data_IF_563740493375
#
_entry.id   IF_563740493375
#
_cell.length_a   1.000
_cell.length_b   1.000
_cell.length_c   1.000
_cell.angle_alpha   90.00
_cell.angle_beta   90.00
_cell.angle_gamma   90.00
#
_symmetry.space_group_name_H-M   'P 1'
#
loop_
_entity.id
_entity.type
_entity.pdbx_description
1 polymer ?
#
# COMPACT_ATOMS: atom_id res chain seq x y z
N UNK A 1 -40.69 44.89 -11.88
CA UNK A 1 -39.38 45.23 -10.81
C UNK A 1 -38.32 44.13 -11.50
N UNK A 2 -37.46 44.95 -12.11
CA UNK A 2 -36.29 44.48 -12.68
C UNK A 2 -35.38 43.77 -11.85
N UNK A 3 -34.26 42.53 -12.80
CA UNK A 3 -33.15 42.20 -11.93
C UNK A 3 -32.35 42.57 -13.11
N UNK A 4 -31.31 42.92 -12.50
CA UNK A 4 -29.93 43.31 -13.04
C UNK A 4 -29.11 42.28 -13.12
N UNK A 5 -28.86 41.36 -13.75
CA UNK A 5 -27.14 40.85 -13.93
C UNK A 5 -25.77 41.42 -14.00
N UNK A 6 -24.90 40.45 -12.70
CA UNK A 6 -23.59 40.99 -12.69
C UNK A 6 -22.47 40.79 -13.78
N UNK A 7 -21.74 41.87 -14.83
CA UNK A 7 -21.09 41.36 -15.49
C UNK A 7 -19.68 40.44 -15.19
N UNK A 8 -19.20 39.86 -16.45
CA UNK A 8 -18.23 39.43 -15.84
C UNK A 8 -16.54 40.08 -16.41
N UNK A 9 -15.24 40.05 -15.43
CA UNK A 9 -14.71 40.51 -15.83
C UNK A 9 -13.26 39.61 -16.63
N UNK A 10 -12.93 39.70 -17.41
CA UNK A 10 -11.67 38.95 -18.35
C UNK A 10 -10.71 40.04 -17.67
N UNK A 11 -9.79 38.69 -17.31
CA UNK A 11 -8.50 39.26 -16.81
C UNK A 11 -7.48 38.34 -17.49
N UNK A 12 -6.93 38.93 -18.69
CA UNK A 12 -5.61 38.44 -20.08
C UNK A 12 -4.90 38.68 -18.55
N UNK A 13 -3.82 37.19 -18.92
CA UNK A 13 -2.63 37.45 -17.78
C UNK A 13 -1.62 37.01 -19.47
N UNK A 14 -0.71 38.12 -19.72
CA UNK A 14 0.83 37.78 -20.60
C UNK A 14 1.47 36.57 -19.95
N UNK A 15 1.63 36.00 -21.14
CA UNK A 15 2.96 34.92 -20.81
C UNK A 15 4.21 35.51 -21.38
N UNK A 16 5.23 35.52 -20.74
CA UNK A 16 6.45 35.87 -20.77
C UNK A 16 7.29 34.81 -20.93
N UNK A 17 7.81 34.73 -21.95
CA UNK A 17 9.11 33.96 -22.39
C UNK A 17 10.26 34.28 -21.71
N UNK A 18 10.80 33.06 -20.83
CA UNK A 18 12.42 33.14 -20.91
C UNK A 18 13.03 32.48 -21.24
N UNK A 19 14.13 32.74 -22.55
CA UNK A 19 15.03 32.38 -23.08
C UNK A 19 16.53 31.89 -21.72
N UNK A 20 16.50 30.67 -21.43
CA UNK A 20 17.86 30.46 -20.60
C UNK A 20 19.19 29.76 -21.56
N UNK A 21 19.81 30.63 -21.47
CA UNK A 21 21.45 30.15 -22.51
C UNK A 21 21.89 29.27 -21.84
N UNK A 22 22.15 27.68 -22.46
CA UNK A 22 23.01 26.59 -22.06
C UNK A 22 24.44 26.48 -22.11
N UNK A 23 25.10 26.84 -20.67
CA UNK A 23 26.31 26.70 -20.19
C UNK A 23 26.81 25.27 -19.89
N UNK A 24 27.87 24.66 -21.23
CA UNK A 24 28.38 23.90 -21.30
C UNK A 24 29.70 23.43 -20.29
N UNK A 25 29.88 22.56 -19.20
CA UNK A 25 31.10 22.67 -18.62
C UNK A 25 31.90 21.96 -19.02
N UNK A 26 33.15 22.45 -18.92
CA UNK A 26 34.33 21.82 -19.63
C UNK A 26 35.02 20.57 -18.66
N UNK A 27 35.14 19.38 -19.70
CA UNK A 27 35.96 18.33 -19.15
C UNK A 27 37.38 18.31 -18.65
N UNK A 28 37.54 18.35 -17.51
CA UNK A 28 39.01 17.98 -16.91
C UNK A 28 39.22 16.75 -16.41
N UNK A 29 39.81 15.80 -17.59
CA UNK A 29 40.62 14.97 -17.50
C UNK A 29 41.63 14.63 -15.95
N UNK A 30 41.63 13.83 -14.79
CA UNK A 30 41.67 13.57 -14.12
C UNK A 30 42.79 11.77 -14.27
N UNK A 31 43.84 11.65 -14.50
CA UNK A 31 44.13 10.62 -14.96
C UNK A 31 44.71 9.88 -13.45
N UNK A 32 43.73 8.44 -13.81
CA UNK A 32 44.35 7.78 -12.10
C UNK A 32 45.39 6.93 -12.47
N UNK A 33 46.49 6.65 -10.88
CA UNK A 33 47.54 6.39 -10.83
C UNK A 33 47.20 4.72 -10.93
N UNK A 34 47.84 3.91 -11.22
CA UNK A 34 48.04 2.56 -11.09
C UNK A 34 48.51 2.18 -9.41
N UNK A 35 47.82 0.98 -9.37
CA UNK A 35 48.02 0.38 -7.65
C UNK A 35 49.41 -0.68 -7.90
N UNK A 36 49.69 -0.54 -6.73
CA UNK A 36 51.83 -1.17 -6.60
C UNK A 36 51.41 -2.41 -6.39
N UNK A 37 52.72 -3.06 -6.55
CA UNK A 37 52.46 -4.59 -6.75
C UNK A 37 52.65 -5.26 -5.52
N UNK A 38 51.70 -6.74 -5.51
CA UNK A 38 51.94 -7.60 -3.71
C UNK A 38 53.39 -7.89 -3.78
N UNK A 39 53.90 -7.86 -2.98
CA UNK A 39 54.75 -9.33 -2.53
C UNK A 39 54.45 -11.08 -2.19
N UNK A 40 54.92 -11.29 -2.46
CA UNK A 40 55.20 -12.83 -2.77
C UNK A 40 54.33 -13.92 -1.52
N UNK A 41 53.38 -14.99 -1.50
CA UNK A 41 53.02 -15.69 -0.71
C UNK A 41 54.28 -16.45 -0.06
N UNK A 42 54.25 -16.07 1.58
CA UNK A 42 54.30 -17.20 2.00
C UNK A 42 53.87 -18.45 2.03
N UNK A 43 54.15 -19.91 2.20
CA UNK A 43 53.31 -21.23 2.11
C UNK A 43 52.87 -21.84 3.53
N UNK A 44 51.95 -21.24 4.02
CA UNK A 44 51.72 -21.69 5.35
C UNK A 44 51.28 -23.48 5.17
N UNK A 45 51.74 -23.76 5.90
CA UNK A 45 51.39 -25.48 6.17
C UNK A 45 49.98 -25.76 6.35
N UNK A 46 49.14 -26.80 5.94
CA UNK A 46 48.23 -27.19 6.61
C UNK A 46 47.77 -27.59 7.52
N UNK A 47 46.39 -27.13 8.27
CA UNK A 47 46.47 -27.25 9.74
C UNK A 47 44.86 -28.26 9.50
N UNK A 48 45.17 -29.21 10.66
CA UNK A 48 43.83 -30.47 10.74
C UNK A 48 42.74 -30.05 10.21
N UNK A 49 41.84 -30.44 10.12
CA UNK A 49 40.18 -30.07 9.63
C UNK A 49 39.68 -30.59 11.40
N UNK A 50 39.29 -29.38 11.62
CA UNK A 50 38.57 -29.03 13.22
C UNK A 50 37.08 -29.93 12.43
N UNK A 51 36.19 -30.83 13.57
CA UNK A 51 35.52 -31.11 13.38
C UNK A 51 33.83 -30.11 13.22
N UNK A 52 32.95 -29.84 11.84
CA UNK A 52 32.04 -28.88 11.72
C UNK A 52 31.33 -29.13 12.59
N UNK A 53 31.39 -28.20 13.58
CA UNK A 53 29.81 -27.77 14.41
C UNK A 53 28.39 -27.90 13.58
N UNK A 54 27.58 -27.94 13.94
CA UNK A 54 26.30 -28.72 13.57
C UNK A 54 25.73 -27.17 13.49
N UNK A 55 25.41 -26.67 12.07
CA UNK A 55 24.69 -25.60 11.75
C UNK A 55 23.70 -25.87 12.50
N UNK A 56 23.54 -24.60 12.82
CA UNK A 56 22.26 -24.68 13.66
C UNK A 56 21.22 -23.82 12.13
N UNK A 57 20.12 -24.63 12.07
CA UNK A 57 18.98 -24.70 10.96
C UNK A 57 18.55 -23.56 11.19
N UNK A 58 18.76 -22.47 9.93
CA UNK A 58 18.27 -21.15 9.61
C UNK A 58 16.85 -21.25 10.38
N UNK A 59 16.04 -21.08 10.47
CA UNK A 59 14.67 -21.24 11.11
C UNK A 59 13.67 -20.87 9.52
N UNK A 60 12.66 -22.14 9.82
CA UNK A 60 11.92 -22.24 8.39
C UNK A 60 11.13 -21.04 8.14
N UNK A 61 11.52 -20.60 6.72
CA UNK A 61 10.26 -19.48 6.48
C UNK A 61 8.93 -19.33 7.18
N UNK A 62 8.45 -18.10 8.00
CA UNK A 62 7.58 -18.35 8.33
C UNK A 62 5.85 -18.35 6.99
N UNK A 63 5.54 -19.65 7.83
CA UNK A 63 4.19 -19.77 6.67
C UNK A 63 2.98 -18.62 6.40
N UNK A 64 3.05 -18.10 5.55
CA UNK A 64 1.83 -16.91 5.10
C UNK A 64 0.67 -17.52 5.84
N UNK A 65 -0.05 -16.95 6.68
CA UNK A 65 -1.54 -17.21 7.17
C UNK A 65 -2.58 -17.26 5.87
N UNK A 66 -3.32 -18.30 6.43
CA UNK A 66 -4.18 -18.48 5.30
C UNK A 66 -5.40 -17.23 5.56
N UNK A 67 -6.50 -17.44 4.73
CA UNK A 67 -7.63 -15.98 4.49
C UNK A 67 -8.70 -16.60 5.71
N UNK A 68 -8.62 -17.64 5.96
CA UNK A 68 -9.10 -18.77 7.30
C UNK A 68 -8.67 -18.19 8.28
N UNK A 69 -7.02 -18.08 8.36
CA UNK A 69 -6.76 -17.97 10.17
C UNK A 69 -6.66 -16.46 10.08
N UNK A 70 -6.75 -15.22 8.87
CA UNK A 70 -7.32 -13.98 9.18
C UNK A 70 -8.46 -14.15 9.58
N UNK A 71 -9.74 -14.66 8.74
CA UNK A 71 -10.63 -14.51 8.48
C UNK A 71 -11.68 -14.92 10.60
N UNK A 72 -10.78 -16.07 11.21
CA UNK A 72 -10.57 -16.58 12.24
C UNK A 72 -10.32 -15.23 13.47
N UNK A 73 -9.24 -15.05 13.19
CA UNK A 73 -8.76 -13.65 13.96
C UNK A 73 -9.52 -12.57 14.16
N UNK A 74 -10.04 -12.20 12.95
CA UNK A 74 -10.69 -10.75 13.18
C UNK A 74 -11.90 -10.77 13.52
N UNK A 75 -12.36 -12.10 13.62
CA UNK A 75 -13.83 -12.24 14.20
C UNK A 75 -14.08 -13.02 15.50
N UNK A 76 -12.79 -13.43 15.92
CA UNK A 76 -11.79 -13.71 17.51
C UNK A 76 -12.55 -12.50 18.70
N UNK A 77 -13.27 -12.73 19.64
CA UNK A 77 -13.09 -11.89 20.86
C UNK A 77 -12.35 -11.24 21.65
N UNK A 78 -11.14 -10.98 20.97
CA UNK A 78 -9.92 -10.43 21.92
C UNK A 78 -9.81 -8.96 20.81
N UNK A 79 -9.30 -8.04 21.43
CA UNK A 79 -9.06 -6.91 21.02
C UNK A 79 -8.22 -7.09 20.04
N UNK A 80 -7.53 -6.28 18.87
CA UNK A 80 -7.46 -6.28 17.87
C UNK A 80 -6.66 -5.15 17.54
N UNK A 81 -5.25 -4.73 17.09
CA UNK A 81 -4.35 -3.97 15.77
C UNK A 81 -4.84 -4.10 14.23
N UNK A 82 -5.35 -3.39 13.73
CA UNK A 82 -5.41 -3.25 12.45
C UNK A 82 -4.46 -2.85 11.25
N UNK A 83 -3.42 -2.42 11.03
CA UNK A 83 -2.90 -1.92 10.43
C UNK A 83 -3.37 -2.07 8.49
N UNK A 84 -3.33 -0.54 8.20
CA UNK A 84 -3.33 -0.51 6.41
C UNK A 84 -2.52 0.24 5.52
N UNK A 85 -2.12 0.12 4.66
CA UNK A 85 -1.36 0.77 3.68
C UNK A 85 -1.75 1.22 2.80
N UNK A 86 -2.15 2.40 2.13
CA UNK A 86 -2.98 2.33 1.36
C UNK A 86 -2.85 3.97 0.09
N UNK A 87 -3.32 4.08 -0.74
CA UNK A 87 -3.03 5.62 -1.28
C UNK A 87 -4.44 6.36 -1.29
N UNK A 88 -4.43 6.94 -2.58
CA UNK A 88 -5.62 8.12 -2.77
C UNK A 88 -6.74 7.44 -2.51
N UNK A 89 -6.84 5.86 -2.76
CA UNK A 89 -8.56 4.88 -2.97
C UNK A 89 -9.17 4.94 -1.18
N UNK A 90 -8.01 5.44 -0.36
CA UNK A 90 -8.58 4.93 0.84
C UNK A 90 -7.88 6.11 2.38
N UNK A 91 -7.65 7.42 2.27
CA UNK A 91 -6.95 8.07 2.17
C UNK A 91 -8.36 9.67 3.24
N UNK A 92 -9.65 8.97 2.26
CA UNK A 92 -10.71 10.13 2.88
C UNK A 92 -11.67 9.25 4.12
N UNK A 93 -12.25 9.61 4.85
CA UNK A 93 -13.13 9.58 5.65
C UNK A 93 -14.71 8.86 4.84
N UNK A 94 -14.74 9.29 3.85
CA UNK A 94 -15.84 8.46 2.46
C UNK A 94 -15.60 7.28 1.42
N UNK A 95 -13.95 6.79 2.31
CA UNK A 95 -13.39 5.76 1.83
C UNK A 95 -13.13 4.25 2.25
N UNK A 96 -12.95 3.62 1.10
CA UNK A 96 -13.37 2.04 2.09
C UNK A 96 -12.45 1.80 3.64
N UNK A 97 -11.56 2.20 4.01
CA UNK A 97 -11.35 1.93 4.77
C UNK A 97 -11.98 2.40 6.43
N UNK A 98 -12.55 3.70 6.23
CA UNK A 98 -13.46 4.61 7.20
C UNK A 98 -15.14 3.93 7.18
N UNK A 99 -14.97 3.45 5.50
CA UNK A 99 -16.38 2.45 5.47
C UNK A 99 -16.49 1.04 6.56
N UNK A 100 -15.33 0.86 6.21
CA UNK A 100 -14.98 -0.99 6.77
C UNK A 100 -15.36 -0.98 8.08
N UNK A 101 -14.45 0.09 9.00
CA UNK A 101 -14.07 0.59 10.36
C UNK A 101 -15.66 0.69 11.00
N UNK A 102 -16.43 1.91 10.08
CA UNK A 102 -17.54 1.89 10.51
C UNK A 102 -18.79 0.74 10.15
N UNK A 103 -18.21 -0.26 9.58
CA UNK A 103 -19.33 -1.44 9.31
C UNK A 103 -18.99 -1.91 10.73
N UNK A 104 -18.09 -2.40 11.21
CA UNK A 104 -17.27 -3.16 12.24
C UNK A 104 -17.95 -2.17 12.82
N UNK A 105 -18.22 -1.64 13.12
CA UNK A 105 -18.90 -0.55 14.59
C UNK A 105 -20.29 -1.21 14.79
N UNK A 106 -20.55 -1.74 13.97
CA UNK A 106 -22.22 -2.41 13.87
C UNK A 106 -21.59 -3.60 15.19
N UNK A 107 -20.75 -4.22 15.64
CA UNK A 107 -20.00 -5.28 16.37
C UNK A 107 -18.90 -5.27 17.40
N UNK A 108 -18.57 -3.94 17.32
CA UNK A 108 -16.95 -4.13 17.76
C UNK A 108 -17.13 -2.72 18.60
N UNK A 109 -16.37 -2.34 19.69
CA UNK A 109 -15.83 -0.92 20.13
C UNK A 109 -14.73 -0.86 18.74
N UNK A 110 -14.55 0.42 17.98
CA UNK A 110 -13.63 0.82 17.04
C UNK A 110 -12.95 2.07 16.99
N UNK A 111 -11.75 2.20 17.09
CA UNK A 111 -11.43 3.22 17.02
C UNK A 111 -10.16 3.29 15.89
N UNK A 112 -10.87 4.24 15.00
CA UNK A 112 -10.19 4.34 13.70
C UNK A 112 -9.29 5.62 13.55
N UNK A 113 -8.12 5.77 13.34
CA UNK A 113 -7.13 6.06 13.29
C UNK A 113 -6.62 6.78 11.93
N UNK A 114 -6.46 7.70 11.30
CA UNK A 114 -6.39 8.12 10.04
C UNK A 114 -5.09 9.04 9.90
N UNK A 115 -4.26 8.65 9.26
CA UNK A 115 -3.20 9.66 9.18
C UNK A 115 -3.39 11.07 7.87
N UNK A 116 -2.54 11.79 9.17
CA UNK A 116 -2.80 13.20 8.40
C UNK A 116 -1.35 13.90 8.10
N UNK A 117 -1.28 13.23 6.68
CA UNK A 117 0.28 14.04 5.81
C UNK A 117 0.65 15.25 6.55
N UNK A 118 -0.31 16.03 6.09
CA UNK A 118 -0.18 17.37 6.35
C UNK A 118 0.61 17.97 8.24
N UNK A 119 -0.06 17.33 8.61
CA UNK A 119 0.79 17.11 10.44
C UNK A 119 1.60 15.95 10.35
N UNK A 120 2.01 14.88 9.87
CA UNK A 120 2.65 13.45 9.87
C UNK A 120 2.60 13.03 11.41
N UNK A 121 0.89 13.18 11.54
CA UNK A 121 0.33 12.34 12.87
C UNK A 121 -1.12 11.61 12.66
N UNK A 122 -1.81 10.77 13.69
CA UNK A 122 -3.16 10.55 13.16
C UNK A 122 -3.83 11.42 13.89
N UNK A 123 -5.32 11.39 12.84
CA UNK A 123 -6.72 11.49 13.62
C UNK A 123 -7.28 10.96 13.79
N UNK A 124 -7.83 10.52 15.23
CA UNK A 124 -8.55 9.71 16.08
C UNK A 124 -10.36 10.25 15.44
N UNK A 125 -10.58 8.46 15.51
CA UNK A 125 -12.39 9.14 15.44
C UNK A 125 -12.34 7.20 16.62
N UNK A 126 -12.84 7.58 17.78
CA UNK A 126 -14.08 6.60 18.38
C UNK A 126 -15.53 6.47 17.47
N UNK A 127 -15.90 5.19 17.50
CA UNK A 127 -17.19 4.63 16.46
C UNK A 127 -17.57 3.69 17.69
N UNK A 128 -19.20 4.49 18.08
CA UNK A 128 -19.96 3.18 18.93
C UNK A 128 -19.88 1.79 18.73
N UNK A 129 -20.03 1.05 19.65
CA UNK A 129 -20.01 -0.42 19.71
C UNK A 129 -19.91 -1.24 20.25
N UNK A 130 -20.37 -2.30 21.35
CA UNK A 130 -19.89 -3.04 21.76
C UNK A 130 -19.23 -4.33 22.27
N UNK A 131 -18.86 -4.50 21.03
CA UNK A 131 -18.30 -5.63 20.61
C UNK A 131 -16.60 -5.64 21.64
N UNK A 132 -15.96 -6.47 21.41
CA UNK A 132 -13.79 -6.18 21.66
C UNK A 132 -13.78 -5.82 20.73
N UNK A 133 -12.87 -4.55 21.05
CA UNK A 133 -12.25 -3.47 20.46
C UNK A 133 -11.10 -3.52 19.30
N UNK A 134 -11.24 -2.82 18.32
CA UNK A 134 -10.59 -2.78 17.24
C UNK A 134 -9.93 -1.78 16.95
N UNK A 135 -8.33 -1.31 16.98
CA UNK A 135 -7.86 -0.52 16.43
C UNK A 135 -7.37 -0.77 14.96
N UNK A 136 -8.09 0.48 14.25
CA UNK A 136 -7.88 0.45 12.78
C UNK A 136 -6.75 1.55 12.77
N UNK A 137 -5.65 1.35 12.24
CA UNK A 137 -4.52 2.25 11.60
C UNK A 137 -4.37 2.35 10.09
N UNK A 138 -5.31 3.81 10.23
CA UNK A 138 -5.18 3.51 8.58
C UNK A 138 -4.26 4.63 7.85
N UNK A 139 -3.19 4.09 7.47
CA UNK A 139 -2.17 4.97 6.67
C UNK A 139 -2.28 4.95 5.36
N UNK A 140 -3.13 5.37 4.74
CA UNK A 140 -3.63 5.68 3.18
C UNK A 140 -2.91 7.00 3.18
N UNK A 141 -2.19 7.00 1.98
CA UNK A 141 -1.32 8.86 1.74
C UNK A 141 -2.04 8.72 0.13
N UNK A 142 -2.25 9.63 -0.57
CA UNK A 142 -2.12 10.73 -1.55
C UNK A 142 -1.06 9.84 -2.88
N UNK A 143 -1.52 9.79 -3.97
CA UNK A 143 -0.34 9.61 -4.72
C UNK A 143 1.10 8.77 -4.27
N UNK A 144 1.14 7.77 -2.70
CA UNK A 144 2.12 6.91 -2.94
C UNK A 144 2.31 5.70 -3.55
N UNK A 145 3.33 5.03 -3.35
CA UNK A 145 3.98 3.78 -3.97
C UNK A 145 4.52 2.87 -2.90
N UNK A 146 4.23 1.91 -2.90
CA UNK A 146 5.41 1.00 -1.77
C UNK A 146 6.17 1.70 -1.56
N UNK A 147 7.33 2.19 -2.02
CA UNK A 147 8.66 2.61 -2.16
C UNK A 147 8.51 4.05 -1.43
N UNK A 148 7.39 4.77 -1.32
CA UNK A 148 7.34 6.06 -0.24
C UNK A 148 7.22 5.63 0.99
N UNK A 149 6.49 4.34 1.49
CA UNK A 149 6.62 3.90 2.94
C UNK A 149 7.78 3.13 3.34
N UNK A 150 8.87 3.14 2.85
CA UNK A 150 9.89 2.54 3.05
C UNK A 150 10.79 3.37 4.30
N UNK A 151 10.75 4.83 4.51
CA UNK A 151 11.20 5.25 5.68
C UNK A 151 10.16 5.85 6.50
N UNK A 152 9.06 5.30 6.37
CA UNK A 152 7.42 5.49 6.92
C UNK A 152 7.20 4.54 7.64
N UNK A 153 7.40 3.43 7.85
CA UNK A 153 6.76 2.22 8.30
C UNK A 153 6.58 2.28 10.06
N UNK A 154 7.53 3.01 10.14
CA UNK A 154 7.32 3.27 11.61
C UNK A 154 5.90 4.15 12.38
N UNK A 155 5.82 5.42 11.29
CA UNK A 155 4.65 6.53 11.48
C UNK A 155 4.11 5.23 10.99
N UNK A 156 3.91 4.26 10.41
CA UNK A 156 2.38 3.64 9.48
C UNK A 156 2.12 2.43 11.04
N UNK A 157 2.79 1.99 11.65
CA UNK A 157 2.68 1.05 12.27
C UNK A 157 3.00 1.57 14.01
N UNK A 158 2.39 2.40 14.59
CA UNK A 158 2.42 2.81 15.47
C UNK A 158 2.92 2.03 17.17
N UNK A 159 1.86 0.78 16.67
CA UNK A 159 1.95 -0.61 17.73
C UNK A 159 1.98 -1.71 16.84
N UNK A 160 2.26 -2.54 17.50
CA UNK A 160 2.42 -4.32 16.66
C UNK A 160 1.08 -4.15 15.89
N UNK A 161 0.61 -4.69 14.56
CA UNK A 161 -0.42 -5.02 14.42
C UNK A 161 -0.92 -6.08 14.53
N UNK A 162 -2.13 -6.64 14.57
CA UNK A 162 -2.16 -8.29 14.21
C UNK A 162 -2.67 -8.61 13.25
N UNK A 163 -3.31 -7.85 12.36
CA UNK A 163 -3.28 -8.16 10.73
C UNK A 163 -2.75 -6.64 10.11
N UNK A 164 -2.36 -6.35 8.58
CA UNK A 164 -2.04 -5.85 7.69
C UNK A 164 -2.92 -5.77 6.85
N UNK A 165 -3.34 -4.70 6.06
CA UNK A 165 -4.17 -5.10 4.74
C UNK A 165 -3.23 -3.77 4.00
N UNK A 166 -2.54 -4.84 2.77
CA UNK A 166 -1.97 -3.37 1.89
C UNK A 166 -2.96 -3.78 0.40
N UNK A 167 -2.81 -1.83 0.07
CA UNK A 167 -3.88 -1.62 -0.71
C UNK A 167 -3.39 -0.41 -1.66
N UNK A 168 -1.74 -1.25 -2.21
CA UNK A 168 -1.27 -0.10 -3.14
C UNK A 168 -0.83 -0.75 -4.67
N UNK A 169 -0.52 0.27 -5.59
CA UNK A 169 -0.30 -0.07 -6.55
C UNK A 169 -0.63 0.84 -8.35
N UNK A 170 -1.54 1.37 -7.72
CA UNK A 170 -2.21 2.38 -8.34
C UNK A 170 -1.22 3.69 -8.88
N UNK A 171 -0.54 3.95 -8.42
CA UNK A 171 0.72 5.05 -8.74
C UNK A 171 2.06 4.08 -9.42
N UNK A 172 1.96 3.18 -9.25
CA UNK A 172 3.21 2.65 -10.32
C UNK A 172 2.73 2.82 -11.53
N UNK A 173 1.71 3.49 -12.48
CA UNK A 173 1.79 3.53 -13.72
C UNK A 173 2.59 4.12 -14.69
N UNK A 174 3.72 4.50 -13.78
CA UNK A 174 4.91 5.07 -14.78
C UNK A 174 5.95 4.29 -15.16
N UNK A 175 5.92 2.94 -13.86
CA UNK A 175 6.80 2.09 -14.35
C UNK A 175 6.08 0.69 -13.21
N UNK A 176 5.18 0.12 -14.51
CA UNK A 176 4.53 -1.29 -13.93
C UNK A 176 5.41 -2.40 -13.32
N UNK A 177 6.80 -2.34 -13.73
CA UNK A 177 7.75 -3.60 -13.56
C UNK A 177 8.09 -3.20 -12.06
N UNK A 178 8.30 -1.88 -11.05
CA UNK A 178 8.68 -1.96 -10.05
C UNK A 178 7.41 -2.06 -9.12
N UNK A 179 6.50 -2.40 -9.30
CA UNK A 179 5.06 -2.52 -8.21
C UNK A 179 5.20 -4.19 -7.33
N UNK A 180 5.93 -4.85 -7.92
CA UNK A 180 6.04 -6.15 -7.04
C UNK A 180 7.79 -5.97 -6.62
N UNK A 181 8.85 -5.47 -7.00
CA UNK A 181 9.60 -5.66 -5.97
C UNK A 181 9.33 -4.68 -5.07
N UNK A 182 9.10 -3.18 -5.31
CA UNK A 182 8.57 -2.26 -4.19
C UNK A 182 7.77 -2.94 -3.27
N UNK A 183 7.03 -3.63 -3.47
CA UNK A 183 5.75 -3.85 -3.04
C UNK A 183 6.63 -5.17 -1.91
N UNK A 184 7.05 -5.98 -2.17
CA UNK A 184 8.41 -7.16 -1.28
C UNK A 184 8.81 -6.42 -0.74
N UNK A 185 9.41 -5.71 -0.74
CA UNK A 185 10.36 -4.85 -0.53
C UNK A 185 9.81 -4.30 0.86
N UNK A 186 8.39 -3.47 1.10
CA UNK A 186 7.80 -2.90 2.03
C UNK A 186 7.22 -4.35 2.92
N UNK A 187 6.75 -5.22 2.15
CA UNK A 187 6.27 -6.36 2.99
C UNK A 187 7.53 -6.68 4.53
N UNK A 188 8.81 -6.66 3.57
CA UNK A 188 10.13 -7.09 4.55
C UNK A 188 9.84 -5.96 5.50
N UNK A 189 9.73 -4.75 5.50
CA UNK A 189 10.06 -3.66 6.66
C UNK A 189 8.96 -3.63 7.21
N UNK A 190 8.03 -4.33 6.86
CA UNK A 190 6.40 -4.19 7.81
C UNK A 190 6.65 -5.47 8.78
N UNK A 191 7.37 -6.64 7.87
CA UNK A 191 7.30 -7.84 8.82
C UNK A 191 8.61 -7.41 10.03
N UNK A 192 9.96 -6.59 9.90
CA UNK A 192 10.80 -6.33 10.76
C UNK A 192 10.36 -5.53 11.80
N UNK A 193 9.31 -4.70 11.51
CA UNK A 193 8.75 -3.82 12.78
C UNK A 193 7.43 -4.34 13.26
N UNK A 194 6.86 -5.39 12.93
CA UNK A 194 5.63 -5.78 13.11
C UNK A 194 6.43 -7.04 13.68
N UNK A 195 5.97 -8.32 13.57
CA UNK A 195 6.54 -9.73 13.67
C UNK A 195 6.47 -10.34 12.39
N UNK A 196 7.37 -11.39 12.40
CA UNK A 196 7.88 -12.00 11.49
C UNK A 196 6.32 -13.01 10.32
N UNK A 197 5.64 -13.28 11.30
CA UNK A 197 4.19 -13.73 11.68
C UNK A 197 3.15 -13.40 10.66
N UNK A 198 3.47 -11.61 11.24
CA UNK A 198 2.32 -11.18 11.26
C UNK A 198 0.74 -11.22 9.74
N UNK A 199 -0.04 -11.84 9.69
CA UNK A 199 -0.87 -11.66 9.03
C UNK A 199 -1.06 -10.61 8.16
N UNK A 200 -0.76 -10.84 6.54
CA UNK A 200 -0.82 -9.81 5.32
C UNK A 200 -2.23 -10.06 4.47
N UNK A 201 -2.60 -9.14 4.33
CA UNK A 201 -3.83 -9.53 3.52
C UNK A 201 -3.35 -8.59 2.05
N UNK A 202 -3.25 -8.66 1.37
CA UNK A 202 -3.02 -8.51 -0.31
C UNK A 202 -4.51 -7.97 -0.89
N UNK A 203 -4.67 -6.48 -1.23
CA UNK A 203 -5.90 -5.79 -1.93
C UNK A 203 -5.39 -5.77 -3.46
N UNK A 204 -6.23 -6.69 -4.40
CA UNK A 204 -6.16 -6.32 -5.70
C UNK A 204 -7.36 -5.33 -5.64
N UNK A 205 -6.56 -3.47 -6.39
CA UNK A 205 -7.51 -2.91 -6.71
C UNK A 205 -8.16 -2.31 -7.28
N UNK A 206 -8.92 -1.56 -7.81
CA UNK A 206 -10.09 -1.20 -8.48
C UNK A 206 -9.48 -1.16 -10.19
N UNK A 207 -10.15 -1.59 -11.12
CA UNK A 207 -9.88 -1.45 -12.94
C UNK A 207 -10.26 -0.37 -12.60
N UNK A 208 -9.02 0.60 -13.76
CA UNK A 208 -8.53 1.87 -13.77
C UNK A 208 -9.88 1.70 -15.47
N UNK A 209 -10.08 3.19 -15.60
CA UNK A 209 -11.15 3.45 -16.72
C UNK A 209 -10.58 4.28 -17.82
N UNK A 210 -9.52 4.60 -17.66
CA UNK A 210 -8.83 5.53 -18.78
C UNK A 210 -8.25 5.13 -19.17
N UNK A 211 -8.05 5.45 -21.13
CA UNK A 211 -7.60 4.46 -21.59
C UNK A 211 -5.96 4.97 -21.78
N UNK A 212 -5.26 5.94 -20.99
CA UNK A 212 -4.26 6.01 -20.81
C UNK A 212 -3.28 5.35 -20.04
N UNK A 213 -4.14 5.47 -18.85
CA UNK A 213 -3.86 4.36 -17.69
C UNK A 213 -3.93 2.88 -17.60
N UNK A 214 -5.18 2.73 -18.25
CA UNK A 214 -5.79 1.25 -18.31
C UNK A 214 -4.30 0.12 -18.06
N UNK A 215 -3.60 0.23 -19.47
CA UNK A 215 -2.47 -1.10 -19.66
C UNK A 215 -1.89 -1.21 -18.57
N UNK A 216 -1.54 -0.19 -18.20
CA UNK A 216 0.33 -0.18 -17.54
C UNK A 216 -0.93 -0.46 -15.63
N UNK A 217 -2.02 -0.22 -15.49
CA UNK A 217 -2.51 -0.41 -14.07
C UNK A 217 -2.79 -1.99 -14.28
N UNK A 218 -3.41 -2.66 -15.53
CA UNK A 218 -3.87 -4.45 -15.46
C UNK A 218 -2.22 -4.75 -15.20
N UNK A 219 -1.54 -4.55 -15.84
CA UNK A 219 -0.51 -4.87 -15.74
C UNK A 219 0.11 -5.23 -14.05
N UNK A 220 0.07 -3.98 -13.48
CA UNK A 220 0.88 -3.72 -12.10
C UNK A 220 -0.54 -4.82 -11.23
N UNK A 221 -1.50 -4.77 -11.29
CA UNK A 221 -3.14 -6.05 -10.64
C UNK A 221 -2.76 -7.30 -11.02
N UNK A 222 -2.15 -7.38 -12.51
CA UNK A 222 -1.73 -8.86 -12.78
C UNK A 222 -0.79 -9.68 -12.37
N UNK A 223 0.40 -8.47 -12.20
CA UNK A 223 1.85 -9.27 -11.32
C UNK A 223 1.34 -9.56 -9.76
N UNK A 224 0.77 -8.06 -9.09
CA UNK A 224 0.35 -8.29 -7.68
C UNK A 224 -0.14 -9.70 -7.71
N UNK A 225 -1.09 -10.03 -8.00
CA UNK A 225 -2.18 -11.19 -8.09
C UNK A 225 -1.34 -12.16 -8.39
N UNK A 226 -0.77 -12.48 -9.57
CA UNK A 226 -0.15 -13.86 -9.75
C UNK A 226 0.93 -14.26 -8.41
N UNK A 227 1.80 -13.07 -8.49
CA UNK A 227 2.76 -13.34 -7.23
C UNK A 227 1.57 -13.82 -5.87
N UNK A 228 0.91 -12.95 -5.41
CA UNK A 228 -0.06 -13.33 -3.87
C UNK A 228 -0.44 -14.62 -4.32
N UNK A 229 -1.17 -15.07 -5.17
CA UNK A 229 -1.74 -16.05 -5.63
C UNK A 229 -0.60 -16.94 -5.04
N UNK A 230 1.23 -17.20 -5.77
CA UNK A 230 1.49 -18.18 -5.64
C UNK A 230 2.30 -18.18 -4.00
N UNK A 231 2.86 -16.99 -3.77
CA UNK A 231 2.88 -17.25 -2.58
C UNK A 231 1.96 -17.69 -1.14
N UNK A 232 0.23 -18.01 -1.50
CA UNK A 232 -0.35 -17.99 -1.17
C UNK A 232 -0.91 -16.52 0.12
N UNK A 233 -0.65 -15.96 0.04
CA UNK A 233 -1.42 -14.49 0.52
C UNK A 233 -2.91 -14.27 0.25
N UNK A 234 -3.78 -14.16 1.46
CA UNK A 234 -4.73 -13.88 1.28
C UNK A 234 -5.43 -12.99 0.51
N UNK A 235 -6.69 -12.77 -0.32
CA UNK A 235 -6.30 -11.77 -1.12
C UNK A 235 -7.96 -11.11 -1.53
N UNK A 236 -8.15 -9.68 -1.51
CA UNK A 236 -9.23 -9.13 -1.50
C UNK A 236 -9.76 -8.38 -2.45
N UNK A 237 -10.35 -9.25 -3.57
CA UNK A 237 -10.53 -8.67 -5.02
C UNK A 237 -11.31 -8.33 -5.19
N UNK A 238 -10.97 -6.51 -5.06
CA UNK A 238 -11.54 -5.64 -5.42
C UNK A 238 -11.92 -5.28 -7.26
N UNK A 239 -10.80 -5.70 -7.86
CA UNK A 239 -10.70 -5.64 -9.48
C UNK A 239 -11.81 -6.08 -10.04
N UNK A 240 -12.00 -7.42 -9.76
CA UNK A 240 -13.22 -8.05 -9.94
C UNK A 240 -14.68 -7.73 -9.44
N UNK A 241 -14.95 -7.38 -8.36
CA UNK A 241 -15.79 -6.66 -7.97
C UNK A 241 -16.67 -5.49 -8.79
N UNK A 242 -15.72 -4.49 -9.22
CA UNK A 242 -15.77 -3.33 -9.74
C UNK A 242 -15.95 -3.92 -11.64
N UNK A 243 -15.32 -4.86 -11.62
CA UNK A 243 -15.26 -5.35 -13.35
C UNK A 243 -16.86 -6.04 -13.68
N UNK A 244 -17.02 -6.61 -12.42
CA UNK A 244 -18.57 -7.77 -12.72
C UNK A 244 -19.36 -7.11 -12.29
N UNK A 245 -19.98 -5.91 -11.52
CA UNK A 245 -20.51 -4.91 -11.20
C UNK A 245 -21.40 -4.62 -12.56
N UNK A 246 -22.84 -4.08 -12.06
CA UNK A 246 -23.45 -3.84 -13.40
C UNK A 246 -23.13 -2.69 -13.94
N UNK A 247 -22.58 -2.85 -15.55
CA UNK A 247 -22.18 -1.56 -16.10
C UNK A 247 -20.72 -1.30 -16.21
N UNK A 248 -19.90 -2.47 -15.63
CA UNK A 248 -18.47 -2.32 -14.97
C UNK A 248 -17.90 -1.47 -14.03
N UNK A 249 -16.48 -1.08 -14.43
CA UNK A 249 -16.14 -0.30 -13.59
C UNK A 249 -16.33 1.18 -13.43
N UNK A 250 -17.10 1.49 -14.67
CA UNK A 250 -16.93 2.85 -15.61
C UNK A 250 -17.90 4.02 -14.10
N UNK A 251 -19.44 3.11 -14.07
CA UNK A 251 -20.33 4.14 -12.84
C UNK A 251 -19.82 4.10 -11.65
N UNK A 252 -18.91 3.11 -11.10
CA UNK A 252 -18.30 2.93 -9.66
C UNK A 252 -17.08 4.52 -9.76
N UNK A 253 -16.68 4.70 -10.52
CA UNK A 253 -15.43 5.74 -10.54
C UNK A 253 -16.32 7.09 -10.30
N UNK A 254 -14.85 7.93 -10.29
CA UNK A 254 -14.92 9.60 -10.13
C UNK A 254 -14.79 9.69 -11.33
N UNK A 255 -14.96 11.11 -12.30
CA UNK A 255 -15.02 11.31 -13.58
C UNK A 255 -13.11 11.13 -13.81
N UNK A 256 -12.41 10.99 -13.16
CA UNK A 256 -10.81 10.65 -13.40
C UNK A 256 -10.56 9.54 -14.15
N UNK A 257 -11.62 8.30 -14.01
CA UNK A 257 -11.78 7.40 -14.13
C UNK A 257 -10.44 6.19 -13.40
N UNK A 258 -9.93 6.54 -12.27
CA UNK A 258 -9.28 6.12 -11.51
C UNK A 258 -9.58 5.63 -9.72
N UNK A 259 -10.60 7.28 -9.50
CA UNK A 259 -10.73 7.12 -7.84
C UNK A 259 -12.50 6.44 -7.60
N UNK A 260 -12.40 5.47 -6.93
CA UNK A 260 -13.82 5.51 -6.56
C UNK A 260 -14.71 6.47 -6.11
N UNK A 261 -15.80 6.79 -6.52
CA UNK A 261 -17.11 7.36 -6.38
C UNK A 261 -18.13 6.58 -4.95
N UNK A 262 -18.83 7.65 -4.60
CA UNK A 262 -19.12 6.74 -3.46
C UNK A 262 -19.74 5.35 -3.33
N UNK A 263 -20.77 4.95 -4.28
CA UNK A 263 -20.96 3.82 -4.87
C UNK A 263 -19.98 3.08 -4.84
N UNK A 264 -19.13 3.35 -5.36
CA UNK A 264 -17.67 2.57 -5.55
C UNK A 264 -17.04 2.38 -3.78
N UNK A 265 -16.65 3.54 -3.29
CA UNK A 265 -16.01 3.14 -2.02
C UNK A 265 -17.12 2.29 -1.28
N UNK A 266 -18.57 2.22 -1.30
CA UNK A 266 -19.03 1.01 -0.66
C UNK A 266 -18.83 -0.25 -1.04
N UNK A 267 -19.10 -0.09 -2.69
CA UNK A 267 -18.35 -1.71 -2.70
C UNK A 267 -17.25 -2.15 -2.66
N UNK A 268 -16.31 -1.61 -2.58
CA UNK A 268 -15.20 -2.16 -1.69
C UNK A 268 -14.95 -2.27 -0.71
N UNK A 269 -15.44 -1.42 0.34
CA UNK A 269 -16.08 -2.16 1.94
C UNK A 269 -16.69 -2.95 2.18
N UNK A 270 -17.56 -3.31 1.35
CA UNK A 270 -18.56 -4.86 1.19
C UNK A 270 -17.54 -5.76 0.69
N UNK A 271 -16.60 -5.41 -0.20
CA UNK A 271 -16.14 -6.39 -0.88
C UNK A 271 -14.95 -6.99 0.36
N UNK A 272 -14.36 -5.92 0.92
CA UNK A 272 -13.63 -6.68 2.05
C UNK A 272 -14.37 -7.01 2.83
N UNK A 273 -15.54 -6.66 3.25
CA UNK A 273 -16.17 -7.49 4.78
C UNK A 273 -16.98 -8.54 4.30
N UNK A 274 -16.96 -8.84 2.49
CA UNK A 274 -17.79 -10.38 2.65
C UNK A 274 -16.12 -10.90 2.25
N UNK A 275 -14.84 -10.67 2.19
CA UNK A 275 -13.93 -11.37 2.40
C UNK A 275 -13.55 -11.49 3.31
N UNK A 276 -13.33 -10.95 4.42
CA UNK A 276 -12.71 -11.10 6.06
C UNK A 276 -13.42 -11.44 6.85
N UNK A 277 -14.77 -11.21 6.89
CA UNK A 277 -15.77 -10.82 7.69
C UNK A 277 -17.07 -11.97 7.34
N UNK A 278 -16.83 -12.91 6.28
CA UNK A 278 -18.39 -13.47 5.34
C UNK A 278 -19.44 -14.03 6.14
N UNK A 279 -19.25 -14.15 7.82
CA UNK A 279 -19.93 -14.74 8.57
C UNK A 279 -21.30 -13.58 9.30
N UNK A 280 -21.14 -12.72 8.87
CA UNK A 280 -21.79 -11.58 9.10
C UNK A 280 -22.74 -10.89 7.81
N UNK A 281 -23.21 -11.49 6.70
CA UNK A 281 -24.03 -11.39 5.61
C UNK A 281 -25.14 -12.01 5.87
#
# INVERSE_FOLDING_TARGET
MKCSAPKLASLAGTAALLAGCALTPPSTGTSVPAPPSSPAAHAATPAAPTPAGTASGAPAPASVPTLFAVQTLLNSPTELDIAVFGDSTGDEMTEWPALWATEMSSDHAVTLNRWITSSGRYEERVLSGDGPHRTVWNCSVSGWKPSNFYDHVDDCLPEAPDVVVISLGHNNNSDPTQALPQLQTLLGLVRDQATPDVPIVITMQNQVTTPERLPAADEVTRLIAEWAIEEKYPIIDVYHAFTDAPGGAGPLLKPDGLHPNEAGSVLWADTVVETLTPWRS
#
